data_IF_402557421399
#
_entry.id   IF_402557421399
#
_cell.length_a   1.000
_cell.length_b   1.000
_cell.length_c   1.000
_cell.angle_alpha   90.00
_cell.angle_beta   90.00
_cell.angle_gamma   90.00
#
_symmetry.space_group_name_H-M   'P 1'
#
loop_
_entity.id
_entity.type
_entity.pdbx_description
1 polymer ?
#
# COMPACT_ATOMS: atom_id res chain seq x y z
N UNK A 1 -19.21 28.94 11.71
CA UNK A 1 -17.91 29.58 10.99
C UNK A 1 -16.82 28.44 11.20
N UNK A 2 -16.59 27.71 9.85
CA UNK A 2 -15.87 26.49 10.09
C UNK A 2 -14.35 26.82 10.70
N UNK A 3 -13.89 25.56 11.18
CA UNK A 3 -12.37 25.86 12.01
C UNK A 3 -11.87 24.16 10.72
N UNK A 4 -12.30 23.67 9.87
CA UNK A 4 -11.27 22.52 9.39
C UNK A 4 -9.87 23.17 9.90
N UNK A 5 -8.99 22.28 10.42
CA UNK A 5 -7.89 22.71 11.14
C UNK A 5 -7.01 22.16 10.11
N UNK A 6 -6.39 22.71 8.58
CA UNK A 6 -5.41 22.37 7.94
C UNK A 6 -4.34 21.70 8.76
N UNK A 7 -4.44 20.39 8.32
CA UNK A 7 -3.59 19.55 8.59
C UNK A 7 -2.53 19.71 7.71
N UNK A 8 -0.81 19.60 8.71
CA UNK A 8 0.33 19.86 7.79
C UNK A 8 0.55 19.25 6.53
N UNK A 9 0.90 20.18 5.64
CA UNK A 9 1.18 18.93 4.07
C UNK A 9 1.72 17.84 4.24
N UNK A 10 1.32 16.93 3.80
CA UNK A 10 1.84 15.44 4.63
C UNK A 10 3.25 16.08 3.83
N UNK A 11 4.34 15.42 4.04
CA UNK A 11 6.02 15.90 3.71
C UNK A 11 6.30 14.47 2.50
N UNK A 12 5.00 13.67 2.45
CA UNK A 12 5.63 12.18 1.60
C UNK A 12 4.57 12.01 0.38
N UNK A 13 4.62 12.92 -0.55
CA UNK A 13 3.81 13.24 -2.06
C UNK A 13 2.85 11.44 -2.13
N UNK A 14 1.91 11.24 -2.12
CA UNK A 14 1.26 9.45 -2.17
C UNK A 14 1.48 9.09 -1.47
N UNK A 15 1.91 9.54 -0.06
CA UNK A 15 1.11 9.01 1.19
C UNK A 15 -0.15 8.06 1.08
N UNK A 16 0.01 7.00 1.55
CA UNK A 16 -0.93 6.02 1.35
C UNK A 16 -2.26 5.99 2.77
N UNK A 17 -2.05 6.76 3.83
CA UNK A 17 -2.93 7.22 4.77
C UNK A 17 -3.62 8.83 4.66
N UNK A 18 -2.84 9.69 3.27
CA UNK A 18 -3.62 10.50 2.92
C UNK A 18 -4.70 10.28 1.63
N UNK A 19 -4.13 9.65 1.08
CA UNK A 19 -4.98 8.88 -0.17
C UNK A 19 -6.33 8.10 0.63
N UNK A 20 -6.19 7.50 1.74
CA UNK A 20 -7.48 6.89 2.20
C UNK A 20 -7.94 7.55 3.12
N UNK A 21 -7.84 8.98 3.32
CA UNK A 21 -8.11 10.06 3.69
C UNK A 21 -9.24 10.94 2.98
N UNK A 22 -8.60 10.82 1.52
CA UNK A 22 -9.33 11.21 0.54
C UNK A 22 -11.23 11.16 0.88
N UNK A 23 -11.93 12.28 1.00
CA UNK A 23 -13.36 11.56 1.26
C UNK A 23 -14.52 11.96 0.08
N UNK A 24 -13.63 12.03 -1.51
CA UNK A 24 -13.96 11.83 -2.39
C UNK A 24 -13.88 10.30 -3.01
N UNK A 25 -14.79 9.82 -3.12
CA UNK A 25 -14.61 8.43 -3.59
C UNK A 25 -14.08 8.47 -5.32
N UNK A 26 -14.38 9.41 -6.14
CA UNK A 26 -13.38 9.18 -7.19
C UNK A 26 -11.91 9.53 -7.34
N UNK A 27 -11.72 10.45 -6.44
CA UNK A 27 -10.14 11.18 -6.62
C UNK A 27 -9.45 10.08 -5.84
N UNK A 28 -10.05 9.35 -4.43
CA UNK A 28 -9.30 8.05 -3.76
C UNK A 28 -9.16 7.24 -4.59
N UNK A 29 -9.89 6.81 -4.97
CA UNK A 29 -10.04 5.69 -6.48
C UNK A 29 -9.10 5.87 -7.50
N UNK A 30 -8.64 7.16 -7.98
CA UNK A 30 -7.80 7.93 -8.82
C UNK A 30 -6.59 7.37 -8.60
N UNK A 31 -6.35 8.06 -6.90
CA UNK A 31 -5.03 8.46 -5.98
C UNK A 31 -4.74 6.62 -5.77
N UNK A 32 -5.42 5.95 -5.69
CA UNK A 32 -4.83 3.91 -5.18
C UNK A 32 -4.66 3.54 -6.35
N UNK A 33 -5.31 4.33 -7.29
CA UNK A 33 -4.65 3.51 -8.59
C UNK A 33 -3.24 3.83 -8.97
N UNK A 34 -2.97 5.06 -9.19
CA UNK A 34 -1.52 5.91 -9.30
C UNK A 34 -0.91 5.10 -8.25
N UNK A 35 -1.47 4.87 -7.08
CA UNK A 35 -0.22 4.62 -5.48
C UNK A 35 0.15 2.68 -5.51
N UNK A 36 -1.18 2.24 -6.30
CA UNK A 36 -0.30 0.38 -6.95
C UNK A 36 0.53 0.17 -7.96
N UNK A 37 0.82 1.25 -8.91
CA UNK A 37 1.49 1.53 -10.06
C UNK A 37 2.67 1.83 -9.85
N UNK A 38 3.03 2.98 -8.32
CA UNK A 38 4.15 3.37 -8.68
C UNK A 38 4.92 3.21 -7.58
N UNK A 39 4.14 2.61 -6.14
CA UNK A 39 4.87 2.01 -5.26
C UNK A 39 6.01 0.86 -5.35
N UNK A 40 5.95 0.03 -6.15
CA UNK A 40 6.90 -1.29 -6.68
C UNK A 40 8.14 -0.32 -7.30
N UNK A 41 8.43 0.91 -8.19
CA UNK A 41 8.82 1.61 -8.59
C UNK A 41 10.01 2.31 -8.11
N UNK A 42 9.43 2.66 -6.94
CA UNK A 42 10.03 3.62 -5.68
C UNK A 42 10.95 3.05 -5.07
N UNK A 43 12.47 3.67 -5.02
CA UNK A 43 13.30 3.38 -3.48
C UNK A 43 13.42 4.08 -2.67
N UNK A 44 12.58 4.81 -2.11
CA UNK A 44 12.33 5.93 -1.68
C UNK A 44 12.40 5.31 -0.10
N UNK A 45 12.89 6.01 1.16
CA UNK A 45 12.86 5.50 2.55
C UNK A 45 11.78 5.42 2.81
N UNK A 46 11.34 4.51 4.03
CA UNK A 46 9.92 4.33 4.56
C UNK A 46 8.32 3.68 3.95
N UNK A 47 9.01 3.24 2.65
CA UNK A 47 7.75 2.11 1.76
C UNK A 47 7.40 0.83 2.62
N UNK A 48 8.13 0.69 3.67
CA UNK A 48 7.44 -0.48 4.92
C UNK A 48 5.95 -0.20 5.16
N UNK A 49 5.73 1.45 5.54
CA UNK A 49 4.75 2.02 6.73
C UNK A 49 2.97 2.11 5.80
N UNK A 50 3.27 2.84 4.39
CA UNK A 50 2.60 2.63 3.75
C UNK A 50 1.78 1.13 3.59
N UNK A 51 2.49 0.00 3.10
CA UNK A 51 2.40 -1.54 2.78
C UNK A 51 1.45 -1.85 4.12
N UNK A 52 2.87 -2.05 5.44
CA UNK A 52 1.55 -2.14 6.89
C UNK A 52 0.34 -1.56 6.76
N UNK A 53 0.05 -0.37 6.42
CA UNK A 53 -0.77 0.23 6.75
C UNK A 53 -2.13 -0.50 5.36
N UNK A 54 -1.64 -0.66 4.17
CA UNK A 54 -2.22 -1.84 2.94
C UNK A 54 -2.64 -2.90 3.56
N UNK A 55 -2.12 -3.70 4.28
CA UNK A 55 -2.03 -5.19 4.62
C UNK A 55 -2.85 -5.12 5.79
N UNK A 56 -3.07 -4.07 7.46
CA UNK A 56 -4.11 -3.77 8.27
C UNK A 56 -5.86 -3.53 7.32
N UNK A 57 -5.86 -2.96 6.44
CA UNK A 57 -6.72 -2.58 5.49
C UNK A 57 -7.59 -3.99 4.72
N UNK A 58 -6.33 -3.97 3.92
CA UNK A 58 -6.88 -5.39 3.28
C UNK A 58 -6.91 -6.69 4.32
N UNK A 59 -6.90 -7.04 5.58
CA UNK A 59 -7.09 -7.63 7.15
C UNK A 59 -8.27 -7.24 7.09
N UNK A 60 -8.69 -5.97 7.31
CA UNK A 60 -10.36 -5.70 8.00
C UNK A 60 -11.38 -5.93 6.80
N UNK A 61 -11.17 -5.97 5.63
CA UNK A 61 -11.60 -5.72 4.44
C UNK A 61 -11.80 -6.53 3.49
N UNK A 62 -11.31 -8.37 4.11
CA UNK A 62 -10.84 -8.71 2.92
C UNK A 62 -11.45 -9.57 1.68
N UNK A 63 -13.08 -8.59 1.98
CA UNK A 63 -14.20 -9.19 0.73
C UNK A 63 -14.42 -7.86 -0.14
N UNK A 64 -13.69 -6.86 0.35
CA UNK A 64 -13.69 -5.57 -0.64
C UNK A 64 -13.06 -5.70 -1.63
N UNK A 65 -14.18 -5.57 -3.15
CA UNK A 65 -13.14 -5.41 -4.06
C UNK A 65 -11.89 -4.53 -4.89
N UNK A 66 -12.11 -3.27 -4.08
CA UNK A 66 -12.00 -2.16 -4.46
C UNK A 66 -10.01 -2.26 -4.88
N UNK A 67 -9.69 -3.01 -3.84
CA UNK A 67 -8.00 -2.66 -4.44
C UNK A 67 -7.62 -4.08 -4.99
N UNK A 68 -8.25 -4.79 -5.42
CA UNK A 68 -8.37 -5.94 -6.54
C UNK A 68 -8.82 -5.33 -7.93
N UNK A 69 -9.57 -4.43 -7.98
CA UNK A 69 -10.31 -4.23 -9.58
C UNK A 69 -8.96 -3.24 -9.75
N UNK A 70 -8.47 -2.41 -8.36
CA UNK A 70 -7.46 -1.11 -8.58
C UNK A 70 -5.67 -2.07 -8.83
N UNK A 71 -5.44 -3.23 -8.90
CA UNK A 71 -4.27 -3.88 -9.19
C UNK A 71 -3.28 -3.65 -7.79
N UNK A 72 -4.10 -4.29 -6.62
CA UNK A 72 -2.91 -4.68 -5.68
C UNK A 72 -2.29 -5.90 -5.60
N UNK A 73 -2.44 -7.12 -6.86
CA UNK A 73 -1.71 -8.37 -6.87
C UNK A 73 -0.79 -8.13 -7.76
N UNK A 74 -1.14 -7.11 -8.47
CA UNK A 74 0.32 -6.81 -9.76
C UNK A 74 0.67 -5.97 -8.64
N UNK A 75 1.00 -5.22 -8.06
CA UNK A 75 1.39 -4.72 -6.76
C UNK A 75 2.62 -5.06 -6.11
N UNK A 76 1.36 -6.13 -5.57
CA UNK A 76 2.34 -7.09 -4.55
C UNK A 76 3.11 -8.15 -4.99
N UNK A 77 2.64 -8.52 -6.19
CA UNK A 77 3.61 -9.54 -6.70
C UNK A 77 5.12 -8.89 -7.41
N UNK A 78 4.93 -7.50 -7.82
CA UNK A 78 5.84 -6.58 -8.12
C UNK A 78 7.26 -6.43 -6.95
N UNK A 79 6.70 -5.89 -6.47
CA UNK A 79 7.26 -5.68 -4.71
C UNK A 79 8.12 -7.01 -4.47
N UNK A 80 7.28 -8.25 -4.22
CA UNK A 80 8.07 -9.79 -3.99
C UNK A 80 9.22 -9.84 -4.60
N UNK A 81 8.99 -9.28 -6.50
CA UNK A 81 9.93 -9.49 -7.03
C UNK A 81 10.97 -8.93 -7.03
N UNK A 82 10.81 -7.67 -7.12
CA UNK A 82 11.64 -6.74 -6.31
C UNK A 82 13.06 -6.68 -5.46
N UNK A 83 12.39 -7.16 -4.78
CA UNK A 83 13.01 -8.20 -3.25
C UNK A 83 13.96 -9.58 -3.88
N UNK A 84 13.52 -10.12 -4.84
CA UNK A 84 14.64 -11.16 -5.39
C UNK A 84 15.56 -10.87 -6.48
N UNK A 85 15.23 -9.53 -7.06
CA UNK A 85 15.73 -9.16 -8.08
C UNK A 85 17.01 -8.02 -7.24
N UNK A 86 16.71 -7.05 -6.59
CA UNK A 86 17.14 -6.06 -5.99
C UNK A 86 18.00 -6.41 -4.64
N UNK A 87 19.06 -7.04 -4.45
CA UNK A 87 19.21 -7.25 -2.94
C UNK A 87 19.63 -6.14 -2.25
N UNK A 88 20.27 -5.31 -2.80
CA UNK A 88 20.95 -4.00 -1.94
C UNK A 88 19.07 -3.46 -1.90
N UNK A 89 18.61 -3.10 -2.49
CA UNK A 89 17.13 -2.03 -1.77
C UNK A 89 16.36 -3.34 -0.45
N UNK A 90 16.42 -4.62 -0.68
CA UNK A 90 15.98 -5.50 0.23
C UNK A 90 17.00 -5.19 1.62
N UNK A 91 17.66 -4.93 1.57
CA UNK A 91 18.96 -5.02 2.60
C UNK A 91 19.09 -3.51 3.44
N UNK A 92 18.11 -2.32 2.67
CA UNK A 92 17.85 -1.55 2.74
C UNK A 92 16.78 -0.86 3.96
N UNK A 93 17.30 -0.90 5.57
CA UNK A 93 16.16 0.06 6.53
C UNK A 93 15.70 -1.50 6.34
N UNK A 94 14.44 -1.25 6.66
CA UNK A 94 13.10 -2.00 6.99
C UNK A 94 12.49 -2.84 5.48
N UNK A 95 13.27 -2.78 4.01
CA UNK A 95 12.65 -3.47 3.17
C UNK A 95 12.92 -4.82 2.83
N UNK A 96 13.08 -5.28 4.15
CA UNK A 96 13.06 -6.68 4.05
C UNK A 96 12.20 -7.43 4.58
N UNK A 97 11.14 -6.68 5.28
CA UNK A 97 9.62 -7.19 5.95
C UNK A 97 8.72 -6.89 4.72
N UNK A 98 9.29 -5.73 3.26
CA UNK A 98 8.12 -5.78 2.16
C UNK A 98 7.71 -6.82 1.59
N UNK A 99 8.61 -8.27 1.11
CA UNK A 99 7.68 -9.11 1.01
C UNK A 99 7.36 -10.11 1.49
N UNK A 100 7.71 -10.01 2.87
CA UNK A 100 6.82 -10.40 4.20
C UNK A 100 5.27 -9.77 4.19
N UNK A 101 5.15 -8.61 4.11
CA UNK A 101 3.89 -8.02 3.98
C UNK A 101 2.79 -8.04 2.55
N UNK A 102 3.63 -7.80 1.37
CA UNK A 102 2.99 -8.44 -0.18
C UNK A 102 2.36 -9.66 0.12
N UNK A 103 3.37 -10.67 0.48
CA UNK A 103 2.74 -12.21 0.45
C UNK A 103 1.43 -12.28 1.76
N UNK A 104 1.70 -11.65 2.44
CA UNK A 104 0.06 -11.45 3.66
C UNK A 104 -0.83 -11.02 2.62
N UNK A 105 -0.45 -9.86 2.03
CA UNK A 105 -1.98 -8.93 1.78
C UNK A 105 -2.51 -10.19 0.34
N UNK A 106 -1.44 -10.65 -0.59
CA UNK A 106 -2.17 -12.13 -1.09
C UNK A 106 -2.55 -12.86 -0.82
N UNK A 107 -2.19 -13.37 0.50
CA UNK A 107 -2.34 -14.39 1.14
C UNK A 107 -4.25 -13.75 2.00
N UNK A 108 -4.19 -12.81 2.30
CA UNK A 108 -5.58 -12.46 2.82
C UNK A 108 -6.58 -12.07 2.00
N UNK A 109 -6.65 -11.99 0.33
CA UNK A 109 -7.82 -11.68 -0.12
C UNK A 109 -7.86 -12.95 -0.88
N UNK A 110 -6.75 -14.33 -1.05
CA UNK A 110 -7.36 -15.65 -1.29
C UNK A 110 -7.65 -16.92 -0.20
N UNK A 111 -7.95 -16.08 0.94
CA UNK A 111 -8.07 -17.19 1.95
C UNK A 111 -9.23 -16.58 2.67
N UNK A 112 -9.49 -15.43 2.38
CA UNK A 112 -10.75 -14.34 3.17
C UNK A 112 -10.62 -13.73 4.51
N UNK A 113 -9.05 -13.66 4.39
CA UNK A 113 -8.24 -13.00 6.04
C UNK A 113 -8.38 -14.45 6.74
N UNK A 114 -8.40 -15.44 6.49
CA UNK A 114 -7.70 -16.63 7.30
C UNK A 114 -6.57 -16.80 7.73
N UNK A 115 -5.32 -15.76 7.29
CA UNK A 115 -3.89 -16.32 7.63
C UNK A 115 -3.50 -15.40 8.38
N UNK A 116 -3.72 -15.12 9.27
CA UNK A 116 -3.64 -13.85 10.65
C UNK A 116 -3.63 -14.78 12.08
#
# INVERSE_FOLDING_TARGET
>A
MSMDKVSPDCPYPGCFFCVMKEGNPSKRRASLLKFFRELPSQDDDGQVLPISGLWNTAMAHPNDPEFIELGIFECMAALIWKGLKNRRWLSHDQNIYIPYYAAHIIGSYTMNGRIC
#
